data_IF_341972554123
#
_entry.id   IF_341972554123
#
_cell.length_a   1.000
_cell.length_b   1.000
_cell.length_c   1.000
_cell.angle_alpha   90.00
_cell.angle_beta   90.00
_cell.angle_gamma   90.00
#
_symmetry.space_group_name_H-M   'P 1'
#
loop_
_entity.id
_entity.type
_entity.pdbx_description
1 polymer ?
#
# COMPACT_ATOMS: atom_id res chain seq x y z
N UNK A 1 -5.89 19.30 16.26
CA UNK A 1 -6.61 18.69 16.59
C UNK A 1 -7.79 18.63 14.89
N UNK A 2 -7.00 18.35 14.08
CA UNK A 2 -8.06 18.18 12.85
C UNK A 2 -8.71 16.58 12.59
N UNK A 3 -10.11 17.09 13.26
CA UNK A 3 -11.43 15.87 12.55
C UNK A 3 -10.82 16.03 11.27
N UNK A 4 -10.37 15.18 10.49
CA UNK A 4 -10.42 14.46 9.36
C UNK A 4 -12.03 13.54 9.01
N UNK A 5 -12.71 14.20 8.55
CA UNK A 5 -14.32 13.86 8.26
C UNK A 5 -14.47 12.55 7.34
N UNK A 6 -14.71 10.87 8.34
CA UNK A 6 -15.08 10.05 7.30
C UNK A 6 -15.45 9.68 6.26
N UNK A 7 -15.99 10.81 5.86
CA UNK A 7 -16.72 11.26 4.18
C UNK A 7 -15.63 11.06 3.29
N UNK A 8 -14.37 11.98 3.27
CA UNK A 8 -13.29 12.17 2.71
C UNK A 8 -12.81 10.51 2.26
N UNK A 9 -12.61 9.59 3.28
CA UNK A 9 -12.37 8.29 2.80
C UNK A 9 -13.06 7.30 1.99
N UNK A 10 -14.48 7.93 1.81
CA UNK A 10 -15.21 6.85 0.83
C UNK A 10 -15.50 7.37 -0.19
N UNK A 11 -14.75 8.83 -0.68
CA UNK A 11 -15.05 8.99 -1.69
C UNK A 11 -13.87 9.21 -2.47
N UNK A 12 -12.51 9.53 -1.94
CA UNK A 12 -11.29 8.34 -2.15
C UNK A 12 -11.47 7.08 -3.04
N UNK A 13 -12.43 6.39 -2.41
CA UNK A 13 -12.15 5.05 -2.88
C UNK A 13 -13.07 4.82 -4.00
N UNK A 14 -14.11 5.47 -4.48
CA UNK A 14 -14.71 5.32 -5.80
C UNK A 14 -14.02 6.35 -6.90
N UNK A 15 -13.46 7.41 -7.06
CA UNK A 15 -12.23 7.69 -7.43
C UNK A 15 -10.88 7.17 -8.36
N UNK A 16 -10.68 6.10 -7.58
CA UNK A 16 -9.42 5.20 -8.45
C UNK A 16 -9.84 4.33 -9.33
N UNK A 17 -10.66 4.62 -10.14
CA UNK A 17 -10.75 3.98 -11.11
C UNK A 17 -11.20 4.45 -12.80
N UNK A 18 -10.28 5.13 -13.02
CA UNK A 18 -10.23 5.59 -14.61
C UNK A 18 -9.20 5.41 -15.10
N UNK A 19 -8.49 4.39 -15.77
CA UNK A 19 -7.47 4.25 -17.12
C UNK A 19 -6.92 5.53 -17.76
N UNK A 20 -7.64 6.55 -17.17
CA UNK A 20 -7.04 7.63 -18.30
C UNK A 20 -5.80 9.16 -17.33
N UNK A 21 -5.65 8.43 -15.74
CA UNK A 21 -5.07 9.76 -14.55
C UNK A 21 -3.71 8.91 -14.60
N UNK A 22 -3.00 8.32 -15.42
CA UNK A 22 -1.87 7.38 -15.55
C UNK A 22 -1.21 8.78 -15.61
N UNK A 23 -0.83 9.60 -16.34
CA UNK A 23 -0.21 10.48 -16.84
C UNK A 23 0.45 11.57 -15.31
N UNK A 24 -0.31 11.79 -14.34
CA UNK A 24 -0.22 12.71 -13.12
C UNK A 24 0.38 11.68 -12.20
N UNK A 25 -0.41 10.72 -11.92
CA UNK A 25 0.19 10.00 -10.99
C UNK A 25 1.62 8.93 -10.80
N UNK A 26 2.55 8.97 -12.10
CA UNK A 26 4.22 8.73 -11.99
C UNK A 26 4.56 10.24 -11.30
N UNK A 27 4.45 10.92 -11.13
CA UNK A 27 4.86 12.41 -10.96
C UNK A 27 4.82 12.29 -9.58
N UNK A 28 3.88 12.59 -8.69
CA UNK A 28 3.77 11.99 -7.31
C UNK A 28 4.87 10.49 -6.48
N UNK A 29 4.78 9.55 -7.47
CA UNK A 29 5.44 8.40 -7.18
C UNK A 29 7.14 8.87 -7.31
N UNK A 30 7.64 9.69 -8.01
CA UNK A 30 9.01 10.06 -8.17
C UNK A 30 9.24 11.30 -7.45
N UNK A 31 8.07 11.96 -6.44
CA UNK A 31 8.85 12.67 -5.73
C UNK A 31 8.86 11.74 -4.89
N UNK A 32 8.41 10.97 -4.40
CA UNK A 32 8.64 10.10 -2.96
C UNK A 32 9.68 9.22 -3.32
N UNK A 33 10.24 9.45 -4.60
CA UNK A 33 12.16 8.46 -4.65
C UNK A 33 13.25 9.62 -4.28
N UNK A 34 12.96 11.19 -4.74
CA UNK A 34 13.92 12.24 -4.89
C UNK A 34 13.43 12.74 -3.61
N UNK A 35 13.08 12.52 -2.62
CA UNK A 35 13.44 13.44 -1.12
C UNK A 35 12.60 14.60 -1.28
N UNK A 36 11.58 14.68 -1.98
CA UNK A 36 10.76 16.08 -2.64
C UNK A 36 9.10 15.23 -2.47
N UNK A 37 8.76 15.06 -1.14
CA UNK A 37 7.18 15.04 -1.36
C UNK A 37 7.30 14.44 0.15
N UNK A 38 5.72 14.14 -0.15
CA UNK A 38 4.97 13.45 1.41
C UNK A 38 4.92 12.21 0.94
N UNK A 39 6.28 11.27 1.69
CA UNK A 39 5.65 10.06 0.70
C UNK A 39 6.14 9.11 2.26
N UNK A 40 5.08 8.20 2.16
CA UNK A 40 4.81 7.60 3.91
C UNK A 40 4.72 6.06 3.29
N UNK A 41 5.58 5.67 2.31
CA UNK A 41 6.06 4.13 1.59
C UNK A 41 7.26 4.14 1.99
N UNK A 42 8.20 3.32 2.58
CA UNK A 42 9.49 2.70 2.43
C UNK A 42 9.61 1.74 2.44
N UNK A 43 10.15 1.32 1.27
CA UNK A 43 10.80 -0.11 0.95
C UNK A 43 11.27 -1.43 1.50
N UNK A 44 11.45 -2.63 2.16
CA UNK A 44 12.53 -3.17 2.19
C UNK A 44 13.04 -3.76 0.98
N UNK A 45 12.06 -3.91 0.12
CA UNK A 45 12.45 -4.98 -1.19
C UNK A 45 12.49 -3.96 -2.51
N UNK A 46 13.83 -3.74 -3.15
CA UNK A 46 13.64 -2.74 -4.21
C UNK A 46 12.50 -3.27 -5.53
N UNK A 47 12.38 -4.92 -5.45
CA UNK A 47 11.50 -4.68 -6.47
C UNK A 47 10.18 -3.82 -6.35
N UNK A 48 9.71 -4.40 -5.46
CA UNK A 48 8.57 -3.65 -4.95
C UNK A 48 8.28 -1.97 -4.60
N UNK A 49 9.44 -1.51 -4.81
CA UNK A 49 9.37 0.11 -5.19
C UNK A 49 9.36 -0.02 -6.63
N UNK A 50 10.21 -0.20 -7.76
CA UNK A 50 10.58 -0.49 -8.69
C UNK A 50 9.00 -0.88 -9.34
N UNK A 51 8.00 -1.72 -8.66
CA UNK A 51 6.32 -1.78 -8.97
C UNK A 51 6.05 -0.81 -8.96
N UNK A 52 5.70 -0.28 -7.76
CA UNK A 52 5.48 0.73 -6.98
C UNK A 52 5.35 2.43 -8.51
N UNK A 53 7.29 2.46 -8.66
CA UNK A 53 7.36 4.21 -8.78
C UNK A 53 7.00 3.79 -10.72
N UNK A 54 7.76 2.99 -10.99
CA UNK A 54 7.34 2.82 -12.62
C UNK A 54 6.86 1.77 -12.84
N UNK A 55 5.51 1.04 -12.30
CA UNK A 55 5.08 -0.28 -12.83
C UNK A 55 5.93 -0.93 -13.35
N UNK A 56 7.24 -1.14 -13.19
CA UNK A 56 8.29 -2.65 -13.20
C UNK A 56 7.52 -4.02 -13.03
N UNK A 57 7.15 -4.85 -13.83
CA UNK A 57 7.07 -5.98 -13.84
C UNK A 57 7.85 -6.60 -12.99
N UNK A 58 7.68 -7.55 -12.57
CA UNK A 58 9.01 -8.47 -12.00
C UNK A 58 8.56 -9.65 -11.36
N UNK A 59 9.25 -10.89 -11.48
CA UNK A 59 8.72 -12.31 -11.27
C UNK A 59 8.10 -12.92 -10.51
N UNK A 60 8.58 -12.07 -8.97
CA UNK A 60 8.16 -12.48 -7.49
C UNK A 60 6.69 -12.11 -7.58
N UNK A 61 6.26 -11.11 -8.49
CA UNK A 61 4.86 -10.68 -8.51
C UNK A 61 3.82 -11.28 -9.89
N UNK A 62 3.33 -11.95 -9.21
CA UNK A 62 2.06 -12.32 -10.46
C UNK A 62 1.67 -11.45 -10.72
N UNK A 63 1.39 -11.11 -12.29
CA UNK A 63 0.91 -10.44 -12.84
C UNK A 63 -0.50 -10.21 -13.15
N UNK A 64 -1.48 -11.56 -13.13
CA UNK A 64 -2.90 -11.42 -12.22
C UNK A 64 -3.21 -10.22 -11.33
N UNK A 65 -2.27 -10.25 -10.55
CA UNK A 65 -2.81 -9.03 -8.99
C UNK A 65 -1.88 -7.64 -9.26
N UNK A 66 -1.30 -7.07 -10.26
CA UNK A 66 -0.76 -6.05 -10.52
C UNK A 66 -1.69 -4.80 -10.24
N UNK A 67 -2.71 -4.73 -10.33
CA UNK A 67 -3.83 -4.14 -10.43
C UNK A 67 -4.59 -3.70 -8.90
N UNK A 68 -4.23 -4.72 -8.22
CA UNK A 68 -4.77 -5.11 -6.73
C UNK A 68 -3.92 -4.34 -5.93
N UNK A 69 -2.24 -5.10 -6.41
CA UNK A 69 -1.16 -4.82 -5.48
C UNK A 69 -0.96 -3.10 -6.00
N UNK A 70 -1.07 -2.36 -6.91
CA UNK A 70 -1.11 -1.16 -6.97
C UNK A 70 -2.17 -0.06 -6.20
N UNK A 71 -3.32 -0.76 -6.35
CA UNK A 71 -4.40 0.05 -5.60
C UNK A 71 -4.06 -0.30 -3.91
N UNK A 72 -3.14 -1.39 -3.10
CA UNK A 72 -3.44 -1.55 -2.24
C UNK A 72 -1.64 -0.35 -1.69
N UNK A 73 -1.01 -0.21 -2.30
CA UNK A 73 0.14 0.45 -1.99
C UNK A 73 -0.47 2.12 -2.37
N UNK A 74 -1.26 2.65 -3.19
CA UNK A 74 -1.67 3.95 -3.07
C UNK A 74 -2.52 4.26 -1.68
N UNK A 75 -3.28 3.04 -1.45
CA UNK A 75 -3.93 3.13 -0.09
C UNK A 75 -2.97 3.15 0.93
N UNK A 76 -1.69 2.49 1.20
CA UNK A 76 -1.07 2.13 1.90
C UNK A 76 -0.51 4.12 2.36
N UNK A 77 -0.27 4.31 0.77
CA UNK A 77 0.58 5.94 0.80
C UNK A 77 -0.08 7.07 1.46
N UNK A 78 -1.78 7.03 1.17
CA UNK A 78 -2.72 7.79 1.26
C UNK A 78 -2.80 8.04 2.96
N UNK A 79 -2.55 6.73 3.43
CA UNK A 79 -2.74 6.26 5.40
C UNK A 79 -2.62 7.22 6.09
N UNK A 80 -3.15 8.19 6.99
CA UNK A 80 -2.95 8.50 7.95
C UNK A 80 -2.89 8.16 9.15
N UNK A 81 -3.44 7.42 9.56
CA UNK A 81 -4.40 6.42 10.47
C UNK A 81 -3.82 5.20 10.48
N UNK A 82 -3.61 4.10 11.69
CA UNK A 82 -3.91 3.00 11.49
C UNK A 82 -5.21 2.57 11.12
N UNK A 83 -6.35 3.44 11.61
CA UNK A 83 -8.04 2.98 11.33
C UNK A 83 -8.21 2.78 9.78
N UNK A 84 -7.12 3.58 8.87
CA UNK A 84 -7.65 3.93 7.20
C UNK A 84 -6.98 2.37 6.95
N UNK A 85 -6.37 1.47 7.68
CA UNK A 85 -6.00 0.72 6.82
C UNK A 85 -6.97 -0.85 6.85
N UNK A 86 -8.06 -0.54 8.15
CA UNK A 86 -9.35 -1.46 7.98
C UNK A 86 -10.00 -1.19 6.78
N UNK A 87 -9.87 -0.17 6.25
CA UNK A 87 -10.96 -0.09 5.31
C UNK A 87 -10.27 -0.28 4.16
N UNK A 88 -11.02 -0.97 3.06
CA UNK A 88 -12.07 -1.95 3.07
C UNK A 88 -11.78 -3.27 3.84
N UNK A 89 -13.49 -3.96 3.85
CA UNK A 89 -13.10 -5.03 5.12
C UNK A 89 -12.56 -5.97 4.79
N UNK A 90 -11.87 -5.82 3.24
CA UNK A 90 -11.54 -6.83 2.32
C UNK A 90 -10.23 -6.89 2.69
N UNK A 91 -9.62 -5.74 3.50
CA UNK A 91 -8.09 -5.88 3.94
C UNK A 91 -7.26 -6.57 4.99
N UNK A 92 -8.46 -7.28 5.87
CA UNK A 92 -8.35 -8.30 6.68
C UNK A 92 -7.00 -7.81 7.65
N UNK A 93 -6.79 -6.42 7.80
CA UNK A 93 -5.40 -6.24 8.78
C UNK A 93 -5.81 -6.64 9.97
N UNK A 94 -4.34 -7.18 10.28
CA UNK A 94 -3.70 -7.26 11.11
C UNK A 94 -2.73 -6.63 11.79
N UNK A 95 -2.35 -6.79 13.04
CA UNK A 95 -1.25 -6.66 13.78
C UNK A 95 -0.60 -8.42 13.83
N UNK A 96 0.70 -8.45 13.68
CA UNK A 96 1.07 -9.89 13.81
C UNK A 96 1.27 -10.36 15.10
N UNK A 97 1.88 -11.42 15.41
CA UNK A 97 1.88 -12.02 17.02
C UNK A 97 3.81 -11.88 16.56
N UNK A 98 3.83 -12.24 17.83
CA UNK A 98 5.47 -12.13 18.08
C UNK A 98 6.00 -13.24 17.33
N UNK A 99 6.98 -13.48 17.01
CA UNK A 99 8.07 -12.24 17.31
C UNK A 99 7.83 -10.74 16.38
N UNK A 100 6.83 -11.28 15.53
CA UNK A 100 6.32 -9.94 14.54
C UNK A 100 5.51 -8.77 15.30
N UNK A 101 5.24 -8.71 16.53
CA UNK A 101 4.43 -7.85 17.25
C UNK A 101 4.52 -6.57 16.24
N UNK A 102 5.63 -5.86 16.37
CA UNK A 102 5.87 -4.65 15.80
C UNK A 102 5.69 -4.43 13.97
N UNK A 103 4.87 -5.32 13.31
CA UNK A 103 4.47 -5.50 12.17
C UNK A 103 3.13 -5.91 12.17
N UNK A 104 2.53 -4.85 10.77
CA UNK A 104 1.08 -5.03 10.40
C UNK A 104 1.32 -5.96 9.04
N UNK A 105 -0.08 -6.39 8.86
CA UNK A 105 -0.27 -7.24 7.21
C UNK A 105 -1.70 -6.74 7.06
N UNK A 106 -1.91 -6.23 5.52
CA UNK A 106 -2.95 -6.23 4.81
C UNK A 106 -3.10 -7.75 3.77
N UNK A 107 -4.04 -7.59 3.20
CA UNK A 107 -4.39 -8.85 2.09
C UNK A 107 -4.57 -8.31 0.96
N UNK A 108 -3.33 -8.88 0.20
CA UNK A 108 -3.44 -8.05 -1.57
C UNK A 108 -4.46 -9.12 -1.78
N UNK A 109 -4.27 -10.71 -2.09
CA UNK A 109 -5.31 -11.71 -2.32
C UNK A 109 -5.15 -13.04 -1.13
N UNK A 110 -5.46 -14.47 -1.78
CA UNK A 110 -5.56 -15.37 -0.57
C UNK A 110 -4.09 -15.90 -0.74
N UNK A 111 -3.28 -15.40 -1.71
CA UNK A 111 -2.19 -16.17 -1.45
C UNK A 111 -1.08 -14.49 -1.29
N UNK A 112 -1.53 -13.60 -1.16
CA UNK A 112 -0.04 -12.48 -0.82
C UNK A 112 -0.79 -11.86 0.04
N UNK A 113 0.49 -11.38 1.13
CA UNK A 113 0.13 -10.29 2.11
C UNK A 113 1.46 -9.06 1.96
N UNK A 114 0.82 -8.28 1.60
CA UNK A 114 1.98 -6.53 2.71
C UNK A 114 2.16 -6.63 3.53
N UNK A 115 3.45 -6.62 4.36
CA UNK A 115 3.80 -6.91 5.68
C UNK A 115 4.70 -5.50 5.87
N UNK A 116 4.58 -4.88 6.36
CA UNK A 116 5.45 -3.40 7.51
C UNK A 116 4.77 -3.16 9.09
N UNK A 117 5.96 -2.22 8.91
CA UNK A 117 5.97 -1.39 10.26
C UNK A 117 5.32 0.17 10.31
N UNK A 118 4.08 0.81 10.95
CA UNK A 118 3.77 2.19 10.83
C UNK A 118 4.50 2.79 12.25
N UNK A 119 4.76 3.67 12.00
CA UNK A 119 5.31 4.82 12.81
C UNK A 119 4.87 6.17 11.75
N UNK A 120 3.47 6.67 11.92
CA UNK A 120 3.32 8.27 10.82
C UNK A 120 3.53 7.66 9.24
N UNK A 121 4.22 6.88 9.10
CA UNK A 121 4.90 6.13 7.53
C UNK A 121 4.33 4.92 7.31
N UNK A 122 4.42 4.15 6.20
CA UNK A 122 4.64 2.55 6.28
C UNK A 122 6.14 2.29 5.97
N UNK A 123 6.90 1.55 7.51
CA UNK A 123 8.16 1.30 6.79
C UNK A 123 8.37 -0.02 6.53
N UNK A 124 9.83 -0.45 6.44
CA UNK A 124 9.81 -1.76 6.44
C UNK A 124 9.19 -2.63 5.13
N UNK A 125 7.93 -1.90 4.24
CA UNK A 125 7.37 -2.82 3.31
C UNK A 125 7.93 -3.48 2.77
N UNK A 126 7.17 -4.94 2.75
CA UNK A 126 7.42 -5.72 1.64
C UNK A 126 6.02 -7.03 0.99
N UNK A 127 6.40 -7.44 0.36
CA UNK A 127 5.47 -8.39 -0.29
C UNK A 127 5.73 -9.75 0.23
N UNK A 128 4.68 -10.41 0.81
CA UNK A 128 4.84 -12.01 1.13
C UNK A 128 3.52 -13.26 0.50
N UNK A 129 4.30 -14.19 0.42
CA UNK A 129 3.41 -14.93 -0.30
C UNK A 129 3.07 -15.48 0.83
N UNK A 130 1.95 -15.59 1.28
CA UNK A 130 1.44 -16.27 1.94
C UNK A 130 -0.19 -17.02 1.79
N UNK A 131 -0.08 -18.32 1.81
CA UNK A 131 -1.11 -19.36 1.40
C UNK A 131 -2.29 -19.11 3.12
N UNK A 132 -3.72 -18.37 2.71
CA UNK A 132 -4.27 -18.95 3.86
C UNK A 132 -4.53 -20.63 3.47
N UNK A 133 -4.01 -21.14 4.51
CA UNK A 133 -3.97 -22.75 5.05
C UNK A 133 -5.12 -22.98 5.62
#
# INVERSE_FOLDING_TARGET
MHNCTVLLCVFYFNAIVSRKLYQHGLFIREACVNGKGDCRLYFRDEYLRLFYVYGKLNKLIPTTMNSVLARKLDMLNAATTLRDFKSPPGNRFKQLKPPLDSYYSIRVNGQYRLIFKWDDAVTALYLDPHKDV
#
